data_IF_837262617869
#
_entry.id   IF_837262617869
#
_cell.length_a   1.000
_cell.length_b   1.000
_cell.length_c   1.000
_cell.angle_alpha   90.00
_cell.angle_beta   90.00
_cell.angle_gamma   90.00
#
_symmetry.space_group_name_H-M   'P 1'
#
loop_
_entity.id
_entity.type
_entity.pdbx_description
1 polymer ?
#
# COMPACT_ATOMS: atom_id res chain seq x y z
N UNK A 1 31.59 63.79 -17.77
CA UNK A 1 31.55 62.56 -17.64
C UNK A 1 31.06 61.62 -16.91
N UNK A 2 29.87 61.26 -16.91
CA UNK A 2 29.63 60.12 -15.56
C UNK A 2 30.30 58.38 -15.69
N UNK A 3 29.86 57.90 -14.46
CA UNK A 3 30.39 56.71 -14.26
C UNK A 3 29.88 55.14 -14.87
N UNK A 4 30.59 54.54 -15.27
CA UNK A 4 29.86 53.35 -15.87
C UNK A 4 29.62 52.34 -14.63
N UNK A 5 28.28 51.99 -14.81
CA UNK A 5 27.35 51.03 -13.97
C UNK A 5 27.83 49.37 -14.68
N UNK A 6 28.38 49.01 -13.27
CA UNK A 6 28.69 47.52 -13.71
C UNK A 6 27.49 46.75 -13.09
N UNK A 7 27.24 45.62 -14.44
CA UNK A 7 26.38 44.70 -14.54
C UNK A 7 26.88 43.81 -13.02
N UNK A 8 25.38 43.16 -12.58
CA UNK A 8 26.06 42.06 -11.31
C UNK A 8 26.53 40.74 -11.77
N UNK A 9 27.22 40.40 -11.54
CA UNK A 9 28.03 38.93 -11.85
C UNK A 9 27.45 37.65 -12.07
N UNK A 10 26.64 37.67 -13.00
CA UNK A 10 25.53 36.34 -13.17
C UNK A 10 26.62 35.08 -13.29
N UNK A 11 26.52 34.75 -11.70
CA UNK A 11 27.24 33.41 -11.00
C UNK A 11 26.65 32.01 -12.12
N UNK A 12 27.35 31.51 -13.07
CA UNK A 12 27.61 30.35 -14.15
C UNK A 12 27.16 28.99 -12.88
N UNK A 13 25.95 28.70 -12.76
CA UNK A 13 25.84 27.41 -12.58
C UNK A 13 26.29 26.39 -12.99
N UNK A 14 27.25 25.84 -11.99
CA UNK A 14 28.13 24.57 -12.80
C UNK A 14 27.13 23.49 -12.61
N UNK A 15 27.23 22.98 -14.16
CA UNK A 15 26.36 21.61 -14.42
C UNK A 15 27.79 20.59 -13.73
N UNK A 16 27.33 19.81 -13.00
CA UNK A 16 27.93 18.67 -12.72
C UNK A 16 27.65 17.43 -13.32
N UNK A 17 27.82 16.97 -14.40
CA UNK A 17 27.74 16.01 -14.94
C UNK A 17 27.72 14.94 -13.87
N UNK A 18 27.43 13.72 -13.67
CA UNK A 18 27.76 12.53 -12.82
C UNK A 18 25.98 11.66 -12.53
N UNK A 19 25.96 10.15 -13.00
CA UNK A 19 24.42 10.07 -12.92
C UNK A 19 23.17 9.59 -12.20
N UNK A 20 22.58 10.10 -12.55
CA UNK A 20 20.98 9.95 -11.82
C UNK A 20 20.99 8.52 -11.14
N UNK A 21 21.14 8.50 -9.93
CA UNK A 21 20.26 7.12 -9.17
C UNK A 21 19.56 7.36 -8.38
N UNK A 22 18.86 6.92 -8.46
CA UNK A 22 17.18 7.30 -7.42
C UNK A 22 16.97 5.83 -6.81
N UNK A 23 16.48 6.47 -5.41
CA UNK A 23 16.44 5.32 -4.25
C UNK A 23 14.77 4.86 -3.87
N UNK A 24 14.10 4.28 -4.86
CA UNK A 24 12.49 3.77 -4.10
C UNK A 24 11.72 4.42 -3.11
N UNK A 25 11.18 5.14 -4.04
CA UNK A 25 9.54 6.21 -3.73
C UNK A 25 8.69 5.88 -5.03
N UNK A 26 8.35 5.75 -4.49
CA UNK A 26 6.55 5.30 -4.29
C UNK A 26 5.72 7.10 -4.81
N UNK A 27 6.03 7.00 -6.04
CA UNK A 27 5.40 8.40 -6.34
C UNK A 27 4.64 8.05 -7.91
N UNK A 28 3.24 7.99 -7.83
CA UNK A 28 2.43 8.47 -8.64
C UNK A 28 1.10 8.85 -8.09
N UNK A 29 0.52 10.02 -8.37
CA UNK A 29 -0.83 10.33 -8.15
C UNK A 29 -2.15 8.80 -8.31
N UNK A 30 -2.30 8.36 -6.86
CA UNK A 30 -3.59 7.97 -6.98
C UNK A 30 -4.54 8.32 -8.07
N UNK A 31 -5.57 7.32 -8.51
CA UNK A 31 -6.82 8.06 -9.07
C UNK A 31 -7.39 9.26 -8.96
N UNK A 32 -7.39 9.84 -7.68
CA UNK A 32 -7.64 11.20 -7.13
C UNK A 32 -6.65 12.15 -7.56
N UNK A 33 -5.47 11.93 -8.22
CA UNK A 33 -4.53 13.12 -8.26
C UNK A 33 -4.09 12.91 -9.75
N UNK A 34 -4.40 11.90 -10.41
CA UNK A 34 -4.11 12.19 -12.23
C UNK A 34 -3.90 12.87 -12.63
N UNK A 35 -3.24 13.99 -13.83
CA UNK A 35 -3.65 14.83 -14.22
C UNK A 35 -4.72 14.37 -15.33
N UNK A 36 -5.89 15.28 -15.43
CA UNK A 36 -6.51 15.38 -16.51
C UNK A 36 -6.25 16.13 -17.61
N UNK A 37 -6.35 15.02 -18.72
CA UNK A 37 -5.95 15.27 -20.19
C UNK A 37 -6.88 16.29 -20.74
N UNK A 38 -6.53 17.25 -21.95
CA UNK A 38 -7.14 18.09 -22.62
C UNK A 38 -8.42 17.47 -23.39
N UNK A 39 -8.19 16.11 -23.68
CA UNK A 39 -9.64 15.90 -23.88
C UNK A 39 -10.45 15.25 -22.58
N UNK A 40 -10.05 14.89 -22.15
CA UNK A 40 -10.66 14.48 -20.81
C UNK A 40 -11.51 15.94 -20.38
N UNK A 41 -11.09 17.00 -20.15
CA UNK A 41 -11.82 18.36 -19.72
C UNK A 41 -12.35 18.86 -20.52
N UNK A 42 -11.78 18.42 -22.24
CA UNK A 42 -13.27 19.39 -23.19
C UNK A 42 -14.39 18.39 -23.14
N UNK A 43 -14.29 17.00 -22.98
CA UNK A 43 -15.63 15.85 -22.82
C UNK A 43 -16.65 16.49 -21.21
N UNK A 44 -15.48 16.80 -20.40
CA UNK A 44 -16.67 17.42 -19.09
C UNK A 44 -16.99 18.43 -19.72
N UNK A 45 -16.73 19.57 -20.33
CA UNK A 45 -17.31 20.91 -20.54
C UNK A 45 -18.16 20.30 -21.60
N UNK A 46 -18.27 19.08 -22.52
CA UNK A 46 -19.94 18.90 -23.11
C UNK A 46 -20.55 18.00 -22.31
N UNK A 47 -20.43 17.62 -21.63
CA UNK A 47 -20.97 17.03 -20.45
C UNK A 47 -21.66 18.08 -19.42
N UNK A 48 -21.57 18.98 -19.36
CA UNK A 48 -21.57 20.02 -18.71
C UNK A 48 -22.75 21.29 -19.34
N UNK A 49 -22.70 21.59 -20.41
CA UNK A 49 -23.44 21.73 -21.89
C UNK A 49 -24.67 20.65 -21.60
N UNK A 50 -24.74 19.81 -21.80
CA UNK A 50 -26.01 18.59 -21.63
C UNK A 50 -26.85 18.78 -20.37
N UNK A 51 -25.84 18.51 -19.48
CA UNK A 51 -26.58 19.10 -18.31
C UNK A 51 -27.75 20.41 -17.80
N UNK A 52 -27.35 21.29 -18.97
CA UNK A 52 -27.48 22.48 -18.32
C UNK A 52 -28.93 22.73 -19.09
N UNK A 53 -29.16 21.97 -20.39
CA UNK A 53 -30.35 21.81 -21.58
C UNK A 53 -31.74 21.65 -19.97
N UNK A 54 -32.51 21.77 -21.52
CA UNK A 54 -34.20 21.56 -20.68
C UNK A 54 -34.09 20.22 -20.79
N UNK A 55 -35.24 19.49 -20.28
CA UNK A 55 -35.60 18.04 -20.72
C UNK A 55 -36.86 18.40 -20.57
N UNK A 56 -37.19 17.51 -21.65
CA UNK A 56 -38.77 17.15 -22.55
C UNK A 56 -38.92 15.84 -21.86
N UNK A 57 -38.04 14.89 -21.99
CA UNK A 57 -38.87 13.20 -21.49
C UNK A 57 -38.01 12.66 -20.56
N UNK A 58 -38.72 11.80 -19.76
CA UNK A 58 -38.05 10.85 -18.97
C UNK A 58 -36.88 10.01 -18.72
N UNK A 59 -36.49 9.61 -20.16
CA UNK A 59 -35.13 9.20 -20.63
C UNK A 59 -34.14 10.05 -20.26
N UNK A 60 -34.32 11.59 -21.01
CA UNK A 60 -33.23 12.50 -21.02
C UNK A 60 -33.17 12.94 -19.34
N UNK A 61 -34.12 12.68 -18.58
CA UNK A 61 -33.83 12.99 -16.76
C UNK A 61 -32.67 11.68 -16.45
N UNK A 62 -33.30 10.03 -16.73
CA UNK A 62 -31.73 9.41 -16.31
C UNK A 62 -30.55 9.83 -17.17
N UNK A 63 -30.83 10.67 -18.38
CA UNK A 63 -29.21 10.07 -19.21
C UNK A 63 -28.51 11.43 -18.27
N UNK A 64 -28.87 12.56 -17.65
CA UNK A 64 -28.87 13.73 -17.00
C UNK A 64 -28.16 13.27 -15.64
N UNK A 65 -28.82 11.94 -15.17
CA UNK A 65 -28.46 11.57 -13.71
C UNK A 65 -27.25 10.65 -13.84
N UNK A 66 -27.09 9.74 -15.03
CA UNK A 66 -26.18 8.67 -15.59
C UNK A 66 -24.81 9.93 -15.81
N UNK A 67 -24.91 11.28 -16.16
CA UNK A 67 -24.04 12.37 -16.86
C UNK A 67 -23.18 12.86 -15.68
N UNK A 68 -24.70 13.47 -14.75
CA UNK A 68 -24.08 13.56 -13.53
C UNK A 68 -23.11 13.13 -12.69
N UNK A 69 -23.79 12.33 -12.34
CA UNK A 69 -23.27 10.62 -11.90
C UNK A 69 -21.58 10.11 -11.95
N UNK A 70 -21.62 10.10 -13.71
CA UNK A 70 -20.18 10.18 -14.35
C UNK A 70 -19.17 11.18 -13.68
N UNK A 71 -19.77 12.22 -14.08
CA UNK A 71 -18.83 13.87 -13.63
C UNK A 71 -18.61 13.85 -12.06
N UNK A 72 -19.60 13.62 -11.40
CA UNK A 72 -19.04 13.55 -9.73
C UNK A 72 -18.02 12.42 -9.74
N UNK A 73 -18.17 11.08 -9.63
CA UNK A 73 -17.50 9.77 -9.60
C UNK A 73 -16.14 10.47 -10.31
N UNK A 74 -15.71 11.36 -11.89
CA UNK A 74 -14.32 11.57 -11.93
C UNK A 74 -14.14 12.79 -10.97
N UNK A 75 -15.04 13.93 -10.79
CA UNK A 75 -14.15 14.35 -9.25
C UNK A 75 -13.62 13.82 -7.65
N UNK A 76 -14.43 12.75 -7.67
CA UNK A 76 -14.76 12.32 -6.48
C UNK A 76 -14.51 10.66 -7.04
N UNK A 77 -13.47 10.32 -6.69
CA UNK A 77 -12.72 9.05 -7.40
C UNK A 77 -13.42 8.12 -6.29
N UNK A 78 -13.46 8.30 -4.91
CA UNK A 78 -14.53 7.91 -3.83
C UNK A 78 -15.66 7.26 -3.84
N UNK A 79 -16.44 8.05 -4.86
CA UNK A 79 -17.71 7.65 -5.16
C UNK A 79 -18.44 6.33 -5.78
N UNK A 80 -17.39 5.81 -6.69
CA UNK A 80 -18.30 4.74 -7.23
C UNK A 80 -17.87 3.76 -6.11
N UNK A 81 -16.80 3.53 -5.44
CA UNK A 81 -16.54 2.71 -4.47
C UNK A 81 -17.37 2.83 -3.37
N UNK A 82 -17.87 3.87 -2.91
CA UNK A 82 -18.96 3.90 -1.92
C UNK A 82 -20.15 3.45 -2.03
N UNK A 83 -20.44 3.69 -3.61
CA UNK A 83 -22.35 3.43 -3.85
C UNK A 83 -21.87 1.83 -3.77
N UNK A 84 -21.17 1.11 -4.49
CA UNK A 84 -20.63 -0.18 -4.48
C UNK A 84 -20.99 -0.93 -2.97
N UNK A 85 -20.47 -0.28 -1.87
CA UNK A 85 -20.64 -0.65 -0.55
C UNK A 85 -21.52 -0.53 -0.04
N UNK A 86 -22.33 0.81 -0.21
CA UNK A 86 -23.68 1.13 0.35
C UNK A 86 -24.57 0.24 -0.19
N UNK A 87 -24.98 -0.16 -1.30
CA UNK A 87 -25.90 -0.92 -1.99
C UNK A 87 -25.42 -2.20 -1.70
N UNK A 88 -24.33 -3.07 -1.31
CA UNK A 88 -24.73 -3.91 -0.82
C UNK A 88 -24.50 -4.59 0.38
N UNK A 89 -24.06 -3.40 1.53
CA UNK A 89 -24.64 -3.39 3.31
C UNK A 89 -26.00 -2.99 3.14
N UNK A 90 -26.98 -1.85 2.01
CA UNK A 90 -28.38 -1.57 2.19
C UNK A 90 -28.90 -3.00 1.94
N UNK A 91 -28.76 -3.71 0.87
CA UNK A 91 -29.51 -4.59 0.86
C UNK A 91 -29.26 -5.83 2.54
N UNK A 92 -27.76 -5.85 2.32
CA UNK A 92 -27.58 -7.25 3.13
C UNK A 92 -28.83 -6.67 4.65
N UNK A 93 -28.15 -5.69 5.00
CA UNK A 93 -29.53 -5.03 6.20
C UNK A 93 -31.06 -5.09 6.03
N UNK A 94 -31.62 -4.90 4.65
CA UNK A 94 -32.83 -4.46 4.76
C UNK A 94 -33.08 -6.50 4.05
N UNK A 95 -32.58 -7.09 4.14
CA UNK A 95 -32.69 -8.64 3.61
C UNK A 95 -33.71 -9.32 5.15
N UNK A 96 -33.35 -8.20 6.50
CA UNK A 96 -33.18 -9.33 7.71
C UNK A 96 -32.35 -10.17 8.46
N UNK A 97 -31.86 -11.08 6.97
CA UNK A 97 -31.08 -11.97 6.92
C UNK A 97 -29.29 -11.80 7.31
N UNK A 98 -28.99 -11.88 8.87
CA UNK A 98 -27.45 -11.63 8.90
C UNK A 98 -26.50 -12.87 8.90
N UNK A 99 -27.36 -14.10 8.81
CA UNK A 99 -26.40 -15.26 9.06
C UNK A 99 -25.93 -16.11 7.46
N UNK A 100 -25.11 -17.14 7.36
CA UNK A 100 -24.60 -17.65 6.01
C UNK A 100 -25.51 -17.49 4.83
N UNK A 101 -26.75 -17.89 5.68
CA UNK A 101 -27.54 -18.29 4.45
C UNK A 101 -27.98 -17.33 3.23
N UNK A 102 -27.44 -16.05 4.03
CA UNK A 102 -27.62 -14.86 2.79
C UNK A 102 -26.26 -14.42 1.85
N UNK A 103 -26.62 -14.85 0.63
CA UNK A 103 -25.41 -14.94 -0.30
C UNK A 103 -24.44 -13.74 -0.17
N UNK A 104 -24.93 -12.47 0.31
CA UNK A 104 -24.21 -11.22 0.74
C UNK A 104 -23.32 -11.49 1.56
N UNK A 105 -23.76 -12.24 2.81
CA UNK A 105 -22.86 -12.54 4.17
C UNK A 105 -21.36 -13.19 3.81
N UNK A 106 -20.97 -13.16 2.75
CA UNK A 106 -19.91 -13.72 2.39
C UNK A 106 -18.53 -12.35 1.86
N UNK A 107 -19.54 -11.36 1.82
CA UNK A 107 -19.02 -10.28 1.34
C UNK A 107 -18.31 -9.16 2.58
N UNK A 108 -19.64 -9.22 3.33
CA UNK A 108 -19.78 -8.49 4.93
C UNK A 108 -19.23 -8.97 6.29
N UNK A 109 -19.42 -10.31 6.14
CA UNK A 109 -19.19 -10.66 7.88
C UNK A 109 -18.04 -12.15 6.75
N UNK A 110 -17.15 -12.26 8.05
CA UNK A 110 -16.40 -13.74 7.99
C UNK A 110 -17.16 -15.05 7.64
N UNK A 111 -17.07 -15.41 6.87
CA UNK A 111 -17.30 -17.35 7.13
C UNK A 111 -17.27 -18.09 7.54
N UNK A 112 -17.49 -19.49 7.93
CA UNK A 112 -16.97 -20.80 8.34
C UNK A 112 -17.14 -20.27 9.98
N UNK A 113 -17.55 -20.09 10.77
CA UNK A 113 -18.00 -19.99 11.72
C UNK A 113 -18.30 -21.70 12.68
N UNK A 114 -17.19 -22.15 13.72
CA UNK A 114 -16.92 -23.52 13.99
C UNK A 114 -18.05 -23.46 15.35
N UNK A 115 -19.38 -23.70 15.00
CA UNK A 115 -20.48 -24.14 16.14
C UNK A 115 -20.86 -22.49 16.43
N UNK A 116 -20.97 -22.88 18.14
CA UNK A 116 -21.25 -21.56 18.53
C UNK A 116 -19.75 -20.82 19.15
N UNK A 117 -18.96 -21.01 18.82
CA UNK A 117 -17.38 -20.82 19.08
C UNK A 117 -16.82 -19.77 18.40
N UNK A 118 -15.72 -18.68 19.31
CA UNK A 118 -15.00 -17.66 18.38
C UNK A 118 -13.60 -18.42 17.60
N UNK A 119 -14.37 -19.16 17.03
CA UNK A 119 -12.98 -19.98 15.65
C UNK A 119 -13.81 -19.95 14.44
N UNK A 120 -12.46 -19.76 13.26
CA UNK A 120 -13.31 -19.83 12.44
C UNK A 120 -12.32 -20.58 11.34
N UNK A 121 -12.72 -21.78 10.30
CA UNK A 121 -12.36 -21.97 9.42
C UNK A 121 -11.91 -21.24 8.28
N UNK A 122 -11.18 -21.91 6.79
CA UNK A 122 -11.31 -21.23 5.71
C UNK A 122 -11.99 -22.04 4.81
N UNK A 123 -12.07 -21.64 3.77
CA UNK A 123 -13.07 -21.93 2.38
C UNK A 123 -13.10 -20.81 1.43
N UNK A 124 -13.70 -20.98 -0.06
CA UNK A 124 -13.73 -20.28 -0.59
C UNK A 124 -14.44 -19.07 -0.83
N UNK A 125 -15.36 -18.90 0.06
CA UNK A 125 -16.43 -17.55 0.43
C UNK A 125 -15.41 -16.51 1.32
N UNK A 126 -14.21 -17.05 1.58
CA UNK A 126 -13.06 -15.73 2.05
C UNK A 126 -12.53 -15.03 0.89
N UNK A 127 -12.73 -15.61 -0.67
CA UNK A 127 -12.24 -14.92 -1.37
C UNK A 127 -13.28 -13.54 -1.67
N UNK A 128 -14.40 -13.77 -1.43
CA UNK A 128 -15.94 -12.93 -1.70
C UNK A 128 -15.05 -11.96 -1.29
N UNK A 129 -14.68 -12.25 0.86
CA UNK A 129 -14.40 -10.72 1.26
C UNK A 129 -13.40 -10.33 1.21
N UNK A 130 -12.22 -11.14 0.95
CA UNK A 130 -10.95 -9.98 0.33
C UNK A 130 -11.47 -9.77 -1.04
N UNK A 131 -11.96 -9.72 -2.07
CA UNK A 131 -12.43 -9.32 -3.06
C UNK A 131 -13.53 -7.71 -2.45
N UNK A 132 -14.40 -8.07 -1.72
CA UNK A 132 -15.21 -7.15 -1.37
C UNK A 132 -14.37 -6.10 -0.86
N UNK A 133 -13.44 -6.29 0.26
CA UNK A 133 -12.82 -5.30 1.15
C UNK A 133 -11.41 -4.85 0.17
N UNK A 134 -11.19 -5.28 -1.02
CA UNK A 134 -10.46 -4.48 -1.89
C UNK A 134 -11.45 -3.17 -2.60
N UNK A 135 -12.86 -3.40 -2.64
CA UNK A 135 -13.06 -2.08 -2.68
C UNK A 135 -13.49 -1.11 -1.58
N UNK A 136 -13.72 -1.94 -0.08
CA UNK A 136 -13.68 -1.07 0.85
C UNK A 136 -12.27 -0.06 1.18
N UNK A 137 -10.95 -0.91 0.67
CA UNK A 137 -9.81 -0.17 0.99
C UNK A 137 -9.87 0.70 -0.28
N UNK A 138 -10.26 0.59 -1.56
CA UNK A 138 -10.38 1.61 -2.38
C UNK A 138 -11.02 3.07 -2.35
N UNK A 139 -11.66 2.28 -1.75
CA UNK A 139 -12.49 3.63 -0.85
C UNK A 139 -12.14 4.56 0.02
N UNK A 140 -11.64 3.85 1.02
CA UNK A 140 -10.94 4.31 1.80
C UNK A 140 -9.66 5.15 1.78
N UNK A 141 -8.98 4.38 0.98
CA UNK A 141 -7.72 5.34 0.29
C UNK A 141 -8.00 6.77 -0.08
N UNK A 142 -8.97 6.60 -1.06
CA UNK A 142 -9.66 7.73 -2.09
C UNK A 142 -9.94 9.09 -0.79
N UNK A 143 -11.17 8.45 -0.13
CA UNK A 143 -11.49 9.35 0.53
C UNK A 143 -10.98 9.75 1.74
N UNK A 144 -9.91 9.19 2.25
CA UNK A 144 -8.53 9.53 3.26
C UNK A 144 -8.27 11.01 2.26
N UNK A 145 -7.28 10.31 1.27
CA UNK A 145 -6.50 11.11 0.38
C UNK A 145 -7.06 12.57 -0.11
N UNK A 146 -8.23 12.21 -0.80
CA UNK A 146 -9.63 13.30 -1.27
C UNK A 146 -9.90 14.54 0.06
N UNK A 147 -10.55 13.97 1.23
CA UNK A 147 -11.49 14.86 1.96
C UNK A 147 -10.17 15.05 3.20
N UNK A 148 -9.50 14.50 3.86
CA UNK A 148 -8.63 14.82 4.89
C UNK A 148 -7.43 15.30 4.68
N UNK A 149 -6.17 14.17 3.90
CA UNK A 149 -4.76 14.70 3.65
C UNK A 149 -5.30 15.67 2.67
N UNK A 150 -5.65 16.01 1.97
CA UNK A 150 -5.70 17.69 0.82
C UNK A 150 -5.30 18.58 2.00
N UNK A 151 -6.80 18.80 2.18
CA UNK A 151 -7.24 19.76 3.20
C UNK A 151 -5.84 19.63 4.05
N UNK A 152 -5.43 18.74 4.94
CA UNK A 152 -4.07 18.67 6.01
C UNK A 152 -2.75 19.40 5.15
N UNK A 153 -2.78 18.72 4.07
CA UNK A 153 -1.35 19.35 3.39
C UNK A 153 -1.29 20.67 3.13
N UNK A 154 -2.37 21.36 2.65
CA UNK A 154 -2.57 22.94 2.38
C UNK A 154 -2.35 23.33 3.58
N UNK A 155 -2.68 22.92 4.47
CA UNK A 155 -2.86 23.96 6.09
C UNK A 155 -1.46 23.82 6.76
N UNK A 156 -0.88 22.37 6.21
CA UNK A 156 0.71 22.28 6.72
C UNK A 156 1.49 23.51 5.86
N UNK A 157 1.12 24.14 4.72
CA UNK A 157 2.07 24.91 3.93
C UNK A 157 2.91 24.54 3.07
N UNK A 158 1.91 23.11 2.78
CA UNK A 158 3.10 22.64 1.05
C UNK A 158 2.13 23.07 0.10
N UNK A 159 2.55 24.16 -1.44
CA UNK A 159 2.14 24.85 -1.97
C UNK A 159 2.01 23.92 -3.24
N UNK A 160 3.18 23.15 -4.03
CA UNK A 160 2.98 22.57 -5.05
C UNK A 160 2.18 21.56 -5.19
N UNK A 161 1.58 20.80 -6.18
CA UNK A 161 0.51 20.48 -6.12
C UNK A 161 1.37 18.83 -6.57
N UNK A 162 2.78 18.86 -6.95
CA UNK A 162 2.75 17.16 -7.03
C UNK A 162 3.33 16.78 -5.79
N UNK A 163 3.96 17.84 -4.82
CA UNK A 163 4.61 17.51 -3.43
C UNK A 163 3.19 17.51 -2.53
N UNK A 164 2.21 18.14 -2.74
CA UNK A 164 0.96 17.48 -2.01
C UNK A 164 0.32 15.88 -2.28
N UNK A 165 0.60 15.69 -3.76
CA UNK A 165 0.31 14.42 -3.84
C UNK A 165 1.02 13.38 -2.86
N UNK A 166 2.36 13.09 -2.81
CA UNK A 166 3.07 12.72 -2.86
C UNK A 166 3.23 12.51 -1.18
N UNK A 167 3.09 13.67 -0.58
CA UNK A 167 3.01 13.93 0.53
C UNK A 167 1.61 12.90 1.29
N UNK A 168 0.66 13.33 0.40
CA UNK A 168 -1.02 12.63 0.83
C UNK A 168 -0.66 10.98 0.82
N UNK A 169 -0.03 10.46 -0.64
CA UNK A 169 0.13 8.81 -0.28
C UNK A 169 0.92 8.13 0.93
N UNK A 170 2.44 9.12 1.43
CA UNK A 170 3.01 8.66 2.12
C UNK A 170 2.09 8.58 3.95
N UNK A 171 1.23 9.95 3.72
CA UNK A 171 0.12 9.88 5.29
C UNK A 171 -0.76 8.82 5.17
N UNK A 172 -0.90 8.63 4.12
CA UNK A 172 -2.47 7.37 3.99
C UNK A 172 -1.17 6.12 4.51
N UNK A 173 -0.40 5.93 3.78
CA UNK A 173 0.55 4.72 4.62
C UNK A 173 0.87 5.20 5.82
N UNK A 174 0.98 6.09 6.37
CA UNK A 174 0.85 6.32 8.06
C UNK A 174 -0.15 5.85 8.90
N UNK A 175 -1.46 6.36 7.83
CA UNK A 175 -2.37 6.48 8.61
C UNK A 175 -2.85 4.62 8.49
N UNK A 176 -2.99 4.03 7.69
CA UNK A 176 -2.73 2.29 7.01
C UNK A 176 -2.03 1.83 8.38
N UNK A 177 -0.58 2.28 8.47
CA UNK A 177 0.48 0.71 9.27
C UNK A 177 -0.02 1.66 10.66
N UNK A 178 -0.29 2.66 11.04
CA UNK A 178 -0.46 3.26 12.57
C UNK A 178 -1.91 1.76 13.09
N UNK A 179 -2.47 1.60 12.34
CA UNK A 179 -3.70 0.61 12.68
C UNK A 179 -3.37 -0.65 12.57
N UNK A 180 -2.74 -0.84 11.01
CA UNK A 180 -2.44 -2.33 10.97
C UNK A 180 -1.06 -2.92 12.02
N UNK A 181 0.10 -2.34 12.14
CA UNK A 181 0.97 -2.27 13.13
C UNK A 181 0.58 -2.91 14.36
N UNK A 182 0.08 -2.06 15.08
CA UNK A 182 -0.26 -2.39 16.25
C UNK A 182 -1.27 -3.54 16.68
N UNK A 183 -2.41 -3.53 15.57
CA UNK A 183 -3.30 -4.61 15.70
C UNK A 183 -2.76 -5.71 15.87
N UNK A 184 -1.63 -5.74 14.59
CA UNK A 184 -0.54 -7.03 14.17
C UNK A 184 -0.07 -7.86 15.85
N UNK A 185 0.13 -6.80 16.21
CA UNK A 185 1.41 -6.75 17.08
C UNK A 185 0.44 -7.24 18.41
N UNK A 186 -1.22 -6.96 18.67
CA UNK A 186 -1.88 -7.25 19.80
C UNK A 186 -2.02 -8.79 19.52
N UNK A 187 -2.63 -9.36 18.24
CA UNK A 187 -2.73 -10.32 17.60
C UNK A 187 -1.94 -11.29 17.79
N UNK A 188 -0.16 -10.68 17.69
CA UNK A 188 1.16 -11.58 17.55
C UNK A 188 1.32 -11.68 19.84
N UNK A 189 0.59 -10.91 20.48
CA UNK A 189 0.54 -11.08 21.88
C UNK A 189 -0.20 -12.28 22.33
N UNK A 190 -1.38 -12.31 21.63
CA UNK A 190 -2.65 -13.05 21.83
C UNK A 190 -1.95 -14.60 21.46
N UNK A 191 -0.71 -14.57 20.73
CA UNK A 191 -0.95 -16.14 20.41
C UNK A 191 0.41 -16.79 20.87
N UNK A 192 1.14 -17.59 20.91
CA UNK A 192 2.29 -18.46 20.92
C UNK A 192 3.64 -17.78 20.26
N UNK A 193 3.48 -16.61 19.30
CA UNK A 193 4.49 -15.97 18.39
C UNK A 193 5.22 -14.69 19.35
N UNK A 194 4.75 -14.44 20.52
CA UNK A 194 4.85 -13.23 21.07
C UNK A 194 6.64 -13.23 20.94
N UNK A 195 7.09 -12.21 20.17
CA UNK A 195 8.91 -11.75 20.20
C UNK A 195 9.34 -12.50 18.95
N UNK A 196 8.74 -12.81 18.08
CA UNK A 196 8.91 -13.75 16.55
C UNK A 196 9.35 -15.03 17.56
N UNK A 197 8.71 -15.88 18.12
CA UNK A 197 9.32 -17.27 18.49
C UNK A 197 8.81 -18.03 17.21
N UNK A 198 10.11 -18.59 16.95
CA UNK A 198 9.61 -19.31 15.41
C UNK A 198 9.98 -21.30 15.80
N UNK A 199 9.78 -21.28 17.18
CA UNK A 199 8.91 -23.01 17.56
C UNK A 199 7.49 -22.96 17.16
N UNK A 200 6.69 -21.94 17.98
CA UNK A 200 5.23 -22.16 18.04
C UNK A 200 5.16 -21.67 16.19
N UNK A 201 5.69 -21.70 15.28
CA UNK A 201 5.21 -21.64 13.87
C UNK A 201 4.95 -22.85 13.30
N UNK A 202 5.60 -24.21 13.89
CA UNK A 202 5.21 -24.96 13.52
C UNK A 202 4.89 -26.36 14.73
N UNK A 203 4.85 -25.69 15.95
CA UNK A 203 4.63 -26.89 17.10
C UNK A 203 3.11 -27.08 16.80
N UNK A 204 2.06 -26.50 16.50
CA UNK A 204 0.83 -26.46 16.03
C UNK A 204 0.45 -26.72 14.53
N UNK A 205 1.26 -26.89 13.69
CA UNK A 205 0.85 -27.41 12.32
C UNK A 205 0.32 -28.47 11.79
N UNK A 206 -0.90 -28.68 11.51
CA UNK A 206 -1.76 -27.10 10.72
C UNK A 206 -2.76 -26.85 11.58
N UNK A 207 -2.66 -25.38 11.52
CA UNK A 207 -3.87 -24.86 12.60
C UNK A 207 -4.86 -24.44 11.71
N UNK A 208 -6.03 -25.54 11.56
CA UNK A 208 -7.29 -25.09 10.52
C UNK A 208 -8.16 -24.73 11.14
N UNK A 209 -7.72 -23.88 12.77
CA UNK A 209 -8.87 -22.66 12.76
C UNK A 209 -8.35 -21.48 13.42
N UNK A 210 -8.60 -20.26 13.16
CA UNK A 210 -8.18 -19.07 13.52
C UNK A 210 -9.31 -18.26 14.31
N UNK A 211 -8.93 -17.50 15.54
CA UNK A 211 -9.61 -17.04 15.96
C UNK A 211 -10.39 -15.77 15.28
N UNK A 212 -11.39 -15.21 15.81
CA UNK A 212 -12.13 -14.41 14.82
C UNK A 212 -11.42 -12.97 14.10
N UNK A 213 -11.05 -12.28 15.38
CA UNK A 213 -9.66 -11.23 15.27
C UNK A 213 -8.48 -11.31 14.45
N UNK A 214 -8.02 -12.74 14.25
CA UNK A 214 -6.81 -13.70 13.89
C UNK A 214 -7.14 -13.33 12.24
N UNK A 215 -8.18 -13.53 11.99
CA UNK A 215 -8.81 -14.07 10.76
C UNK A 215 -9.50 -12.91 9.65
N UNK A 216 -9.87 -11.92 10.63
CA UNK A 216 -10.21 -10.27 10.11
C UNK A 216 -8.63 -9.84 9.25
N UNK A 217 -7.81 -9.64 10.29
CA UNK A 217 -6.63 -9.34 10.34
C UNK A 217 -6.34 -10.07 8.80
N UNK A 218 -5.65 -11.46 8.85
CA UNK A 218 -5.34 -12.00 8.18
C UNK A 218 -5.52 -11.68 6.57
N UNK A 219 -7.31 -11.68 6.50
CA UNK A 219 -8.38 -11.27 5.22
C UNK A 219 -8.23 -9.97 4.81
N UNK A 220 -8.17 -9.24 5.94
CA UNK A 220 -8.26 -7.68 5.44
C UNK A 220 -6.52 -7.44 5.09
N UNK A 221 -5.63 -7.67 5.55
CA UNK A 221 -4.23 -7.33 5.00
C UNK A 221 -3.80 -8.51 3.70
N UNK A 222 -4.52 -9.73 3.82
CA UNK A 222 -4.67 -9.88 2.01
C UNK A 222 -5.43 -8.69 0.82
N UNK A 223 -6.71 -8.81 1.35
CA UNK A 223 -7.30 -7.46 0.36
C UNK A 223 -6.67 -6.12 0.42
N UNK A 224 -5.78 -5.42 1.27
CA UNK A 224 -4.89 -4.21 1.52
C UNK A 224 -4.40 -4.87 0.51
N UNK A 225 -3.27 -6.08 0.79
CA UNK A 225 -2.08 -6.33 -0.46
C UNK A 225 -2.70 -6.73 -1.68
N UNK A 226 -3.23 -7.46 -2.21
CA UNK A 226 -4.22 -7.32 -3.08
C UNK A 226 -4.74 -6.28 -3.95
N UNK A 227 -5.52 -5.13 -3.02
CA UNK A 227 -5.81 -3.81 -3.36
C UNK A 227 -4.33 -2.86 -3.77
N UNK A 228 -3.47 -3.10 -3.23
CA UNK A 228 -2.49 -2.41 -3.51
C UNK A 228 -1.36 -2.67 -4.84
N UNK A 229 -1.89 -4.28 -5.08
CA UNK A 229 -1.08 -5.17 -6.39
C UNK A 229 -2.37 -4.14 -7.35
N UNK A 230 -3.52 -4.07 -7.91
CA UNK A 230 -4.13 -3.63 -8.29
C UNK A 230 -3.85 -2.17 -8.79
N UNK A 231 -3.40 -1.34 -7.90
CA UNK A 231 -3.34 -0.24 -8.16
C UNK A 231 -1.76 0.01 -9.33
N UNK A 232 -0.95 -0.63 -8.35
CA UNK A 232 0.53 -0.70 -9.26
C UNK A 232 0.48 -1.61 -11.19
N UNK A 233 -0.51 -2.67 -10.61
CA UNK A 233 -0.18 -3.63 -11.85
C UNK A 233 -1.56 -2.44 -12.99
N UNK A 234 -2.13 -1.94 -12.42
CA UNK A 234 -3.22 -1.46 -13.95
C UNK A 234 -2.40 0.29 -14.15
N UNK A 235 -1.56 0.39 -13.64
CA UNK A 235 -0.45 1.77 -13.63
C UNK A 235 -1.60 2.79 -13.58
N UNK A 236 -2.53 2.34 -12.78
CA UNK A 236 -3.16 3.83 -11.99
C UNK A 236 -2.32 4.51 -11.67
N UNK A 237 -0.71 4.08 -11.49
CA UNK A 237 0.35 4.81 -10.96
C UNK A 237 1.40 4.67 -12.05
N UNK A 238 1.89 5.48 -12.72
CA UNK A 238 3.08 5.81 -13.52
C UNK A 238 4.12 5.53 -13.06
N UNK A 239 5.02 4.34 -13.96
CA UNK A 239 5.96 3.18 -13.63
C UNK A 239 7.34 4.03 -12.80
N UNK A 240 7.85 3.74 -11.72
CA UNK A 240 8.49 4.24 -10.98
C UNK A 240 10.24 3.37 -11.56
N UNK A 241 11.10 3.80 -10.85
CA UNK A 241 12.59 3.28 -11.91
C UNK A 241 13.05 2.23 -11.39
N UNK A 242 12.30 1.87 -10.36
CA UNK A 242 12.06 0.48 -9.16
C UNK A 242 11.18 -0.29 -9.79
N UNK A 243 10.40 0.13 -11.05
CA UNK A 243 8.70 -0.67 -10.79
C UNK A 243 8.97 -2.32 -11.22
N UNK A 244 9.80 -3.11 -11.73
CA UNK A 244 10.17 -3.98 -12.10
C UNK A 244 10.40 -5.29 -10.83
N UNK A 245 11.30 -4.10 -9.88
CA UNK A 245 11.65 -4.64 -8.54
C UNK A 245 10.26 -4.86 -7.53
N UNK A 246 9.35 -3.35 -7.57
CA UNK A 246 8.21 -3.48 -6.78
C UNK A 246 7.58 -4.52 -7.16
N UNK A 247 6.66 -4.81 -8.95
CA UNK A 247 6.06 -5.73 -9.45
C UNK A 247 6.53 -7.00 -8.90
N UNK A 248 8.10 -7.05 -9.06
CA UNK A 248 8.37 -8.69 -8.53
C UNK A 248 8.32 -8.98 -6.67
N UNK A 249 8.03 -7.90 -6.21
CA UNK A 249 7.84 -7.85 -4.57
C UNK A 249 6.69 -7.77 -4.24
N UNK A 250 5.15 -7.43 -5.09
CA UNK A 250 4.24 -7.71 -5.45
C UNK A 250 4.08 -9.00 -6.10
N UNK A 251 4.18 -9.76 -6.49
CA UNK A 251 4.36 -11.33 -6.90
C UNK A 251 5.08 -12.21 -5.64
N UNK A 252 5.62 -11.87 -5.26
CA UNK A 252 6.50 -12.52 -4.17
C UNK A 252 5.11 -12.37 -3.03
N UNK A 253 5.19 -11.28 -2.49
CA UNK A 253 4.55 -11.07 -1.49
C UNK A 253 2.85 -11.72 -1.62
N UNK A 254 2.17 -10.77 -2.75
CA UNK A 254 1.32 -12.16 -2.99
C UNK A 254 0.91 -13.80 -2.99
N UNK A 255 1.93 -14.14 -3.69
CA UNK A 255 2.15 -15.53 -3.43
C UNK A 255 2.30 -16.26 -2.25
N UNK A 256 3.07 -15.29 -1.65
CA UNK A 256 3.46 -15.51 0.18
C UNK A 256 2.29 -15.67 0.84
N UNK A 257 1.20 -14.96 0.71
CA UNK A 257 -0.51 -14.67 0.99
C UNK A 257 -1.44 -15.39 1.15
N UNK A 258 -1.17 -15.47 -0.29
CA UNK A 258 -1.93 -16.39 -0.96
C UNK A 258 -1.52 -17.83 -0.76
N UNK A 259 -0.44 -18.70 -0.47
CA UNK A 259 0.12 -19.91 -0.12
C UNK A 259 0.03 -20.18 1.30
N UNK A 260 0.04 -19.02 1.97
CA UNK A 260 0.26 -18.94 3.46
C UNK A 260 -0.98 -19.55 3.69
N UNK A 261 -2.27 -18.81 3.41
CA UNK A 261 -3.58 -19.10 4.14
C UNK A 261 -3.79 -20.53 3.50
N UNK A 262 -3.69 -21.08 1.92
CA UNK A 262 -3.98 -21.87 1.57
C UNK A 262 -3.53 -23.42 2.20
N UNK A 263 -2.31 -23.30 2.57
CA UNK A 263 -1.86 -24.29 3.07
C UNK A 263 -1.68 -24.22 4.63
N UNK A 264 -2.26 -23.23 5.39
CA UNK A 264 -2.27 -23.21 6.77
C UNK A 264 -0.66 -22.85 8.01
N UNK A 265 -0.31 -21.68 6.98
CA UNK A 265 0.97 -21.17 7.53
C UNK A 265 0.77 -19.85 7.56
N UNK A 266 -0.51 -19.52 8.57
CA UNK A 266 -0.98 -18.37 8.79
C UNK A 266 0.42 -17.72 10.20
N UNK A 267 0.54 -18.59 10.98
CA UNK A 267 1.20 -18.30 11.94
C UNK A 267 2.86 -17.81 11.90
N UNK A 268 3.12 -18.44 10.47
CA UNK A 268 4.23 -17.67 9.75
C UNK A 268 4.31 -16.64 8.94
N UNK A 269 2.99 -16.47 8.49
CA UNK A 269 2.84 -15.03 7.82
C UNK A 269 2.81 -13.92 8.73
N UNK A 270 1.97 -14.20 10.06
CA UNK A 270 1.28 -13.01 11.02
C UNK A 270 3.02 -12.27 11.20
N UNK A 271 3.97 -12.78 11.56
CA UNK A 271 5.37 -12.21 12.00
C UNK A 271 5.64 -11.18 10.68
N UNK A 272 5.71 -12.01 9.38
CA UNK A 272 5.72 -11.34 7.91
C UNK A 272 5.20 -9.84 7.95
N UNK A 273 4.16 -9.89 7.99
CA UNK A 273 3.25 -8.87 7.97
C UNK A 273 3.46 -7.37 8.95
N UNK A 274 3.80 -7.85 10.20
CA UNK A 274 4.00 -7.09 11.07
C UNK A 274 5.63 -6.89 10.91
N UNK A 275 6.45 -7.31 10.33
CA UNK A 275 7.59 -6.82 10.57
C UNK A 275 7.99 -5.73 9.13
N UNK A 276 6.87 -6.10 7.52
CA UNK A 276 7.27 -5.36 6.81
C UNK A 276 5.90 -3.75 7.49
N UNK A 277 5.01 -3.79 8.19
CA UNK A 277 4.24 -2.92 8.40
C UNK A 277 4.54 -1.64 9.75
N UNK A 278 5.26 -2.59 10.54
CA UNK A 278 6.12 -2.07 11.51
C UNK A 278 7.00 -0.73 10.67
N UNK A 279 8.00 -1.53 9.70
CA UNK A 279 9.00 -0.68 9.18
C UNK A 279 8.41 0.31 8.21
N UNK A 280 7.24 0.05 7.25
CA UNK A 280 6.90 0.90 6.01
C UNK A 280 6.35 2.41 6.74
N UNK A 281 5.46 2.15 8.36
CA UNK A 281 5.40 3.14 9.17
C UNK A 281 6.49 4.07 9.64
N UNK A 282 7.37 3.86 9.68
CA UNK A 282 8.73 4.74 9.94
C UNK A 282 9.32 5.28 8.52
N UNK A 283 9.22 4.33 7.55
CA UNK A 283 9.30 5.03 6.81
C UNK A 283 8.86 6.00 5.53
N UNK A 284 7.11 6.00 5.95
CA UNK A 284 6.62 6.46 5.65
C UNK A 284 6.53 8.05 6.43
N UNK A 285 6.77 7.91 7.88
CA UNK A 285 6.81 8.88 8.86
C UNK A 285 8.27 9.85 8.22
N UNK A 286 9.33 9.48 8.01
CA UNK A 286 10.48 9.86 7.54
C UNK A 286 10.39 10.95 6.72
N UNK A 287 9.59 10.37 5.70
CA UNK A 287 9.33 10.97 4.37
C UNK A 287 8.29 11.75 4.58
N UNK A 288 7.27 11.97 5.37
CA UNK A 288 6.43 13.14 5.54
C UNK A 288 7.07 14.13 5.99
N UNK A 289 8.27 13.95 7.14
CA UNK A 289 8.64 15.24 7.67
C UNK A 289 9.80 15.66 6.92
N UNK A 290 10.20 15.13 5.59
CA UNK A 290 11.37 15.37 4.87
C UNK A 290 10.21 16.82 3.78
N UNK A 291 8.85 16.60 3.96
CA UNK A 291 8.41 17.08 3.06
C UNK A 291 7.94 18.34 3.40
N UNK A 292 7.83 18.15 4.76
CA UNK A 292 7.52 19.71 5.77
C UNK A 292 8.98 20.28 6.07
N UNK A 293 9.81 19.65 5.50
CA UNK A 293 11.80 20.37 5.67
C UNK A 293 11.46 20.47 7.48
N UNK A 294 10.89 19.74 7.83
CA UNK A 294 11.04 19.52 9.83
C UNK A 294 12.11 19.57 9.80
N UNK A 295 12.43 19.89 11.62
CA UNK A 295 13.87 19.69 12.38
C UNK A 295 13.96 18.14 12.36
N UNK A 296 13.01 17.22 12.67
CA UNK A 296 12.42 16.11 12.73
C UNK A 296 13.10 14.48 11.80
N UNK A 297 13.41 15.10 10.61
CA UNK A 297 13.51 14.68 9.29
C UNK A 297 14.68 12.95 10.32
N UNK A 298 15.53 13.91 10.59
CA UNK A 298 17.22 13.37 10.71
C UNK A 298 17.09 11.73 11.71
N UNK A 299 16.22 12.44 12.90
CA UNK A 299 16.07 11.12 14.13
C UNK A 299 15.10 10.40 13.82
N UNK A 300 14.05 10.58 12.71
CA UNK A 300 12.69 9.74 12.63
C UNK A 300 13.41 8.67 10.97
N UNK A 301 14.35 9.08 10.24
CA UNK A 301 14.96 8.59 9.28
C UNK A 301 16.17 7.88 10.15
N UNK A 302 16.48 7.53 11.06
CA UNK A 302 17.51 7.21 11.90
C UNK A 302 16.70 5.74 12.28
N UNK A 303 15.91 5.90 13.07
CA UNK A 303 14.58 4.79 13.43
C UNK A 303 14.32 4.24 12.58
N UNK A 304 13.93 4.59 11.55
CA UNK A 304 13.55 3.84 10.27
C UNK A 304 14.45 3.32 9.91
N UNK A 305 15.89 3.38 9.96
CA UNK A 305 16.72 2.56 9.56
C UNK A 305 17.35 1.34 10.22
N UNK A 306 17.02 1.76 11.53
CA UNK A 306 17.07 0.96 12.82
C UNK A 306 16.02 -0.35 12.79
N UNK A 307 14.68 0.70 12.45
CA UNK A 307 13.54 -0.64 12.38
C UNK A 307 13.36 -1.51 10.74
N UNK A 308 14.19 -0.59 10.05
CA UNK A 308 14.29 -1.53 8.49
C UNK A 308 15.18 -2.95 8.88
N UNK A 309 16.37 -2.72 9.20
CA UNK A 309 17.52 -3.66 9.84
C UNK A 309 16.85 -4.53 10.73
N UNK A 310 16.62 -4.70 11.98
CA UNK A 310 15.84 -5.36 12.71
C UNK A 310 14.79 -6.28 12.11
N UNK A 311 13.69 -5.51 11.46
CA UNK A 311 12.80 -5.82 11.38
C UNK A 311 12.91 -7.00 10.08
N UNK A 312 13.41 -6.22 8.79
CA UNK A 312 13.17 -7.04 7.63
C UNK A 312 14.52 -8.06 6.90
N UNK A 313 15.45 -7.49 7.92
CA UNK A 313 16.77 -8.37 8.41
C UNK A 313 16.33 -9.55 9.14
N UNK A 314 16.92 -9.32 10.41
CA UNK A 314 16.97 -9.85 11.70
C UNK A 314 16.30 -10.64 11.63
N UNK A 315 15.22 -10.41 11.87
CA UNK A 315 14.06 -11.21 11.98
C UNK A 315 13.45 -12.31 11.06
N UNK A 316 13.72 -11.51 9.50
CA UNK A 316 13.34 -12.36 8.42
C UNK A 316 14.25 -13.81 8.28
N UNK A 317 15.79 -13.64 8.44
CA UNK A 317 17.00 -14.44 8.66
C UNK A 317 16.98 -15.77 9.92
N UNK A 318 16.24 -14.97 10.62
CA UNK A 318 16.00 -16.10 12.07
C UNK A 318 14.53 -16.81 11.18
N UNK A 319 13.46 -16.41 10.48
CA UNK A 319 12.84 -16.89 10.25
C UNK A 319 13.07 -18.18 9.18
N UNK A 320 14.03 -17.62 8.24
CA UNK A 320 14.76 -18.41 7.25
C UNK A 320 15.82 -19.54 7.85
N UNK A 321 16.49 -19.11 8.77
CA UNK A 321 16.93 -20.43 9.87
C UNK A 321 16.28 -21.30 10.21
N UNK A 322 15.00 -20.90 10.49
CA UNK A 322 14.33 -21.31 11.55
C UNK A 322 13.39 -22.63 10.38
N UNK A 323 13.43 -21.93 9.54
CA UNK A 323 12.89 -22.61 8.26
C UNK A 323 14.24 -24.14 7.84
N UNK A 324 15.10 -23.89 7.83
CA UNK A 324 16.42 -24.79 7.73
C UNK A 324 16.39 -25.90 8.78
N UNK A 325 16.51 -25.45 10.27
CA UNK A 325 16.95 -26.21 11.31
C UNK A 325 15.49 -26.67 11.94
N UNK A 326 14.29 -26.15 12.30
CA UNK A 326 13.33 -26.10 12.52
C UNK A 326 11.79 -26.92 12.16
N UNK A 327 12.12 -26.16 11.03
CA UNK A 327 10.48 -26.73 9.94
C UNK A 327 10.43 -28.37 9.59
N UNK A 328 11.91 -28.80 10.07
CA UNK A 328 11.25 -30.66 9.65
C UNK A 328 11.59 -31.42 11.15
N UNK A 329 11.89 -30.96 12.08
CA UNK A 329 12.68 -31.54 13.57
C UNK A 329 11.32 -30.82 14.71
N UNK A 330 10.72 -29.70 14.60
CA UNK A 330 9.43 -29.64 15.71
C UNK A 330 8.07 -29.98 14.53
N UNK A 331 7.26 -30.82 15.19
CA UNK A 331 5.87 -31.32 14.57
C UNK A 331 6.05 -31.77 13.24
N UNK A 332 4.77 -32.54 13.04
CA UNK A 332 4.46 -33.41 11.92
C UNK A 332 5.09 -33.08 10.48
N UNK A 333 6.57 -34.25 9.97
CA UNK A 333 6.86 -33.50 8.65
C UNK A 333 6.23 -34.37 7.79
N UNK A 334 5.12 -34.96 7.41
CA UNK A 334 4.24 -35.86 6.47
C UNK A 334 3.50 -35.04 5.66
N UNK A 335 3.21 -35.47 4.25
CA UNK A 335 2.90 -35.03 3.60
C UNK A 335 1.52 -35.81 3.51
N UNK A 336 -0.03 -34.71 3.76
CA UNK A 336 -1.47 -36.02 4.00
C UNK A 336 -2.56 -35.30 3.47
N UNK A 337 -2.92 -34.88 2.29
CA UNK A 337 -3.85 -34.32 1.81
C UNK A 337 -5.42 -34.75 2.21
N UNK A 338 -5.59 -35.85 3.07
CA UNK A 338 -7.26 -35.98 3.94
C UNK A 338 -6.36 -35.62 5.21
N UNK A 339 -5.61 -35.28 5.74
CA UNK A 339 -5.56 -34.81 7.21
C UNK A 339 -5.01 -32.85 6.59
N UNK A 340 -5.21 -32.33 5.71
CA UNK A 340 -4.57 -30.90 5.07
C UNK A 340 -3.27 -30.90 5.48
N UNK A 341 -2.38 -31.63 5.99
CA UNK A 341 -1.05 -31.92 6.74
C UNK A 341 0.07 -31.70 5.36
N UNK A 342 0.62 -30.27 5.28
CA UNK A 342 1.11 -29.90 4.08
C UNK A 342 2.26 -29.20 4.01
N UNK A 343 2.69 -29.72 5.67
CA UNK A 343 4.76 -29.65 6.40
C UNK A 343 5.29 -30.98 5.66
N UNK A 344 6.12 -30.83 4.47
CA UNK A 344 6.52 -31.60 3.97
C UNK A 344 8.13 -30.96 3.33
N UNK A 345 8.36 -32.23 2.56
CA UNK A 345 9.88 -31.86 1.40
C UNK A 345 9.39 -30.53 0.48
N UNK A 346 8.19 -30.98 -0.36
CA UNK A 346 7.80 -29.73 -1.21
C UNK A 346 7.32 -28.38 -0.54
N UNK A 347 6.96 -28.21 0.08
CA UNK A 347 6.33 -27.17 1.26
C UNK A 347 7.69 -26.27 1.55
N UNK A 348 9.22 -27.00 2.21
CA UNK A 348 10.26 -26.42 2.52
C UNK A 348 10.75 -25.56 1.96
N UNK A 349 11.24 -25.88 0.51
CA UNK A 349 11.91 -25.19 -0.64
C UNK A 349 11.10 -24.07 -1.23
N UNK A 350 9.69 -24.27 -1.49
CA UNK A 350 8.80 -22.91 -1.94
C UNK A 350 9.06 -22.07 -0.72
N UNK A 351 8.48 -22.13 0.31
CA UNK A 351 8.38 -21.12 1.76
C UNK A 351 10.09 -20.58 1.42
N UNK A 352 10.66 -21.34 1.50
CA UNK A 352 12.15 -20.57 1.26
C UNK A 352 12.79 -19.53 0.44
N UNK A 353 12.12 -20.17 -0.82
CA UNK A 353 12.61 -19.23 -1.88
C UNK A 353 11.46 -18.33 -1.70
N UNK A 354 10.35 -17.71 -1.37
CA UNK A 354 9.61 -16.91 -1.20
C UNK A 354 10.68 -16.07 -0.50
N UNK A 355 10.15 -16.68 0.66
CA UNK A 355 11.02 -15.69 1.78
C UNK A 355 12.45 -15.41 1.85
N UNK A 356 13.31 -16.20 0.48
CA UNK A 356 14.73 -15.57 0.46
C UNK A 356 14.11 -14.60 -0.85
N UNK A 357 13.88 -14.66 -1.72
CA UNK A 357 12.97 -13.99 -2.61
C UNK A 357 12.90 -12.38 -2.06
N UNK A 358 11.78 -12.60 -1.31
CA UNK A 358 11.66 -11.00 -0.14
C UNK A 358 12.95 -10.29 0.43
N UNK A 359 13.96 -11.08 1.02
CA UNK A 359 15.02 -11.53 1.47
C UNK A 359 15.78 -10.36 0.98
N UNK A 360 16.02 -11.06 -0.66
CA UNK A 360 16.75 -10.27 -1.45
C UNK A 360 16.59 -8.75 -2.22
N UNK A 361 14.98 -9.04 -2.15
CA UNK A 361 13.92 -7.56 -2.24
C UNK A 361 14.63 -6.54 -0.96
N UNK A 362 14.56 -6.39 0.17
CA UNK A 362 14.59 -6.12 1.21
C UNK A 362 16.35 -5.72 0.89
N UNK A 363 17.09 -6.34 0.80
CA UNK A 363 18.41 -5.92 0.24
C UNK A 363 19.01 -5.25 -0.79
N UNK A 364 18.33 -5.59 -1.48
CA UNK A 364 18.07 -4.12 -2.95
C UNK A 364 18.55 -2.66 -1.90
N UNK A 365 16.74 -2.52 -1.79
CA UNK A 365 16.39 -1.70 -1.01
C UNK A 365 17.58 -0.83 0.50
N UNK A 366 17.56 -1.68 0.91
CA UNK A 366 18.86 -1.35 2.10
C UNK A 366 20.23 -0.82 1.36
N UNK A 367 20.57 -1.37 0.51
CA UNK A 367 21.93 -0.91 -0.45
C UNK A 367 21.37 1.08 -0.22
N UNK A 368 19.44 0.94 -1.44
CA UNK A 368 19.97 2.43 -1.15
C UNK A 368 19.50 2.96 -0.15
N UNK A 369 19.05 2.45 1.13
CA UNK A 369 18.99 3.36 2.57
C UNK A 369 20.12 3.84 2.76
N UNK A 370 21.20 3.03 2.87
CA UNK A 370 22.46 3.41 3.07
C UNK A 370 23.30 4.16 2.30
N UNK A 371 22.82 4.36 0.95
CA UNK A 371 23.54 5.01 0.04
C UNK A 371 22.77 6.58 0.61
N UNK A 372 21.62 6.50 0.68
CA UNK A 372 21.07 8.24 1.18
C UNK A 372 22.01 8.70 2.64
N UNK A 373 21.86 7.41 3.46
CA UNK A 373 22.58 8.01 4.61
C UNK A 373 23.82 8.48 4.91
N UNK A 374 24.77 7.25 3.64
CA UNK A 374 26.03 7.61 3.95
C UNK A 374 26.07 9.74 2.73
N UNK A 375 25.09 9.92 1.77
CA UNK A 375 25.20 11.32 1.27
C UNK A 375 24.73 12.16 2.59
N UNK A 376 23.80 11.89 3.24
CA UNK A 376 23.45 12.74 4.79
C UNK A 376 24.82 13.26 5.43
N UNK A 377 25.24 11.74 6.02
CA UNK A 377 26.51 11.74 6.64
C UNK A 377 27.83 12.94 6.28
N UNK A 378 28.07 12.67 5.16
CA UNK A 378 29.17 12.91 4.67
C UNK A 378 29.49 14.25 3.81
N UNK A 379 28.24 14.49 3.28
CA UNK A 379 28.07 15.59 2.64
C UNK A 379 27.53 17.03 3.16
N UNK A 380 26.27 16.66 4.26
CA UNK A 380 25.79 17.57 4.93
C UNK A 380 24.54 18.19 3.77
N UNK A 381 24.05 17.60 2.67
CA UNK A 381 23.27 17.78 1.81
C UNK A 381 21.96 16.81 2.46
N UNK A 382 21.03 17.43 2.91
CA UNK A 382 19.59 16.94 3.35
C UNK A 382 18.87 16.39 1.70
N UNK A 383 19.50 17.30 0.57
CA UNK A 383 19.27 17.32 -0.46
C UNK A 383 19.04 15.30 -1.27
N UNK A 384 18.25 14.89 -1.18
CA UNK A 384 17.31 14.16 -1.94
C UNK A 384 17.54 14.11 -3.17
N UNK A 385 18.65 13.62 -3.88
CA UNK A 385 18.85 13.51 -5.46
C UNK A 385 17.77 13.28 -6.06
N UNK A 386 16.76 12.79 -5.59
CA UNK A 386 15.03 12.36 -6.16
C UNK A 386 14.18 13.37 -6.29
N UNK A 387 14.03 14.74 -5.17
CA UNK A 387 13.15 15.56 -5.34
C UNK A 387 13.73 16.78 -6.76
N UNK A 388 14.94 17.17 -6.70
CA UNK A 388 15.23 18.18 -7.46
C UNK A 388 15.03 18.00 -8.65
N UNK A 389 14.51 16.50 -9.63
CA UNK A 389 13.68 16.68 -11.17
C UNK A 389 12.77 16.49 -11.17
N UNK A 390 11.93 16.29 -10.08
CA UNK A 390 10.30 16.56 -10.30
C UNK A 390 9.45 18.07 -10.34
N UNK A 391 10.43 18.82 -9.96
CA UNK A 391 9.69 20.53 -10.17
C UNK A 391 10.48 21.16 -11.98
N UNK A 392 11.50 20.44 -12.04
CA UNK A 392 11.87 21.20 -13.65
C UNK A 392 10.91 20.34 -14.71
N UNK A 393 10.46 19.30 -14.73
CA UNK A 393 9.74 19.26 -15.34
C UNK A 393 8.11 19.69 -16.32
N UNK A 394 8.04 20.91 -14.84
CA UNK A 394 6.88 22.25 -15.31
C UNK A 394 7.55 23.13 -15.61
N UNK A 395 8.81 23.66 -15.55
CA UNK A 395 9.46 24.31 -15.83
C UNK A 395 9.75 24.21 -17.72
N UNK A 396 9.80 22.78 -17.88
CA UNK A 396 10.09 22.87 -19.19
C UNK A 396 8.95 22.98 -20.27
N UNK A 397 7.77 22.65 -19.64
CA UNK A 397 6.34 22.97 -20.28
C UNK A 397 6.05 24.44 -20.00
N UNK A 398 6.27 24.82 -19.11
CA UNK A 398 5.87 26.68 -18.97
C UNK A 398 6.52 27.30 -19.83
N UNK A 399 7.72 26.73 -20.44
CA UNK A 399 8.63 27.73 -21.16
C UNK A 399 8.45 27.50 -22.51
N UNK A 400 7.98 26.16 -23.19
CA UNK A 400 7.56 25.90 -24.47
C UNK A 400 6.21 26.64 -25.02
N UNK A 401 5.51 26.87 -24.31
CA UNK A 401 3.62 27.47 -24.69
C UNK A 401 4.17 28.79 -24.33
N UNK A 402 4.98 29.42 -23.85
CA UNK A 402 4.83 30.65 -24.34
C UNK A 402 6.13 31.52 -25.65
N UNK A 403 6.39 30.35 -26.85
CA UNK A 403 7.31 30.66 -28.01
C UNK A 403 6.59 30.22 -29.17
N UNK A 404 5.24 29.37 -29.26
CA UNK A 404 4.54 29.40 -30.34
C UNK A 404 3.35 30.32 -30.66
#
# INVERSE_FOLDING_TARGET
MPPKKQAPDLRRRRTTSIGRISLGDTSVPGLSTMSETERSKHASEARLKVLSSTSQKDIDVLKKLWLSYRELSYRHSWLTSLLIISVVYLFYFCSGNRTESNPLHRFVAISYQVGDTNMYGKGPKDLGFVFFYMIFFTFLREFIMQVLLRSLSIKLGVTKENKIKRMMEQMYSIFYYSISGPFGLYLMYQTDLWLFKTDAMYKTYPDFNNEFLYKIFYLGQAAFWAQQSCVLTLQLEKPRKDFQELIFHHIVTLALIWLSYVFHFTKMGLPVYITMDVSDFFLALSKTFNYLDSPLTPPFFLIFIVSWIYLRHYINLRILWSLLTEFKTVGDYTLNFATQQYKCWIAQPIIFFLLFALQLLNLFWLFFIVRVLYRLVVHGIQKDERSDSESETDEETHVDEKKN
#
